data_IF_904507335876
#
_entry.id   IF_904507335876
#
_cell.length_a   1.000
_cell.length_b   1.000
_cell.length_c   1.000
_cell.angle_alpha   90.00
_cell.angle_beta   90.00
_cell.angle_gamma   90.00
#
_symmetry.space_group_name_H-M   'P 1'
#
loop_
_entity.id
_entity.type
_entity.pdbx_description
1 polymer ?
#
# COMPACT_ATOMS: atom_id res chain seq x y z
N UNK A 1 7.91 -19.60 16.75
CA UNK A 1 8.13 -18.75 15.17
C UNK A 1 7.33 -17.15 15.76
N UNK A 2 7.95 -16.33 15.09
CA UNK A 2 7.15 -15.36 15.41
C UNK A 2 7.15 -14.50 14.45
N UNK A 3 6.04 -14.06 13.10
CA UNK A 3 6.37 -13.26 12.33
C UNK A 3 7.23 -11.59 12.78
N UNK A 4 8.12 -11.35 12.02
CA UNK A 4 8.31 -9.70 12.56
C UNK A 4 8.20 -8.67 11.45
N UNK A 5 8.67 -8.84 10.12
CA UNK A 5 8.62 -7.51 9.32
C UNK A 5 8.38 -8.21 8.07
N UNK A 6 8.10 -7.18 7.30
CA UNK A 6 8.26 -7.44 5.54
C UNK A 6 9.22 -6.37 4.93
N UNK A 7 10.74 -6.66 4.56
CA UNK A 7 11.66 -5.69 4.14
C UNK A 7 11.70 -5.34 2.97
N UNK A 8 11.45 -4.07 2.52
CA UNK A 8 11.26 -3.27 1.31
C UNK A 8 12.55 -2.71 0.81
N UNK A 9 13.56 -3.37 -0.39
CA UNK A 9 14.53 -2.53 -0.98
C UNK A 9 14.06 -1.23 -1.37
N UNK A 10 14.44 -0.24 -1.20
CA UNK A 10 15.35 1.28 -1.23
C UNK A 10 16.27 1.76 -1.46
N UNK A 11 16.28 2.78 -2.32
CA UNK A 11 17.60 3.36 -3.37
C UNK A 11 18.12 4.54 -2.10
N UNK A 12 16.89 5.17 -1.34
CA UNK A 12 17.23 6.22 -0.51
C UNK A 12 16.30 6.54 0.81
N UNK A 13 16.44 6.04 1.89
CA UNK A 13 16.03 5.72 2.88
C UNK A 13 15.31 6.57 3.37
N UNK A 14 16.03 7.84 2.96
CA UNK A 14 15.24 9.25 3.92
C UNK A 14 13.78 9.43 3.03
N UNK A 15 14.23 9.11 1.74
CA UNK A 15 13.02 9.63 0.52
C UNK A 15 11.84 8.72 0.61
N UNK A 16 12.29 7.55 1.13
CA UNK A 16 11.50 6.36 1.21
C UNK A 16 10.77 6.74 2.33
N UNK A 17 11.66 6.89 3.52
CA UNK A 17 10.21 7.21 4.64
C UNK A 17 9.79 7.84 4.39
N UNK A 18 10.13 9.06 4.30
CA UNK A 18 8.97 9.95 3.99
C UNK A 18 8.00 10.35 3.40
N UNK A 19 7.97 9.11 1.83
CA UNK A 19 6.60 8.55 1.22
C UNK A 19 6.01 7.92 2.24
N UNK A 20 6.26 6.92 2.66
CA UNK A 20 5.60 6.30 3.44
C UNK A 20 4.52 7.31 4.98
N UNK A 21 5.92 8.00 5.55
CA UNK A 21 5.21 8.75 6.44
C UNK A 21 3.73 9.62 6.05
N UNK A 22 4.19 10.33 5.02
CA UNK A 22 3.41 11.45 4.30
C UNK A 22 2.34 11.26 3.86
N UNK A 23 2.53 10.06 2.88
CA UNK A 23 1.62 9.51 1.93
C UNK A 23 0.41 8.43 3.10
N UNK A 24 0.78 7.72 3.82
CA UNK A 24 0.06 6.82 4.46
C UNK A 24 -0.16 7.06 6.17
N UNK A 25 0.95 8.29 6.68
CA UNK A 25 0.94 8.08 7.97
C UNK A 25 2.01 7.05 8.72
N UNK A 26 2.51 6.75 8.23
CA UNK A 26 2.91 5.23 8.98
C UNK A 26 3.79 6.34 9.78
N UNK A 27 3.85 5.50 11.16
CA UNK A 27 5.03 5.73 12.44
C UNK A 27 6.51 4.95 12.83
N UNK A 28 7.35 5.55 12.53
CA UNK A 28 8.64 4.83 12.79
C UNK A 28 8.61 4.42 14.41
N UNK A 29 8.93 3.05 14.24
CA UNK A 29 9.18 2.53 15.61
C UNK A 29 10.74 2.50 16.13
N UNK A 30 11.65 1.99 14.94
CA UNK A 30 12.73 1.56 15.05
C UNK A 30 13.60 2.50 13.77
N UNK A 31 14.68 2.88 13.67
CA UNK A 31 15.25 4.01 12.97
C UNK A 31 17.07 3.00 13.47
N UNK A 32 17.87 2.62 12.00
CA UNK A 32 19.02 2.25 12.28
C UNK A 32 19.45 3.03 11.15
N UNK A 33 19.57 4.26 10.58
CA UNK A 33 20.19 4.56 9.93
C UNK A 33 19.77 4.16 8.19
N UNK A 34 20.45 2.78 7.89
CA UNK A 34 19.99 2.21 6.51
C UNK A 34 18.56 1.16 6.99
N UNK A 35 18.01 0.84 7.38
CA UNK A 35 17.46 0.61 8.00
C UNK A 35 16.02 1.18 8.95
N UNK A 36 14.79 1.18 8.67
CA UNK A 36 13.66 2.06 9.27
C UNK A 36 12.86 0.87 9.29
N UNK A 37 11.88 0.47 10.73
CA UNK A 37 10.85 -0.27 10.76
C UNK A 37 9.74 0.68 11.05
N UNK A 38 8.68 0.29 10.51
CA UNK A 38 7.29 1.37 11.09
C UNK A 38 6.72 0.31 11.79
N UNK A 39 6.16 0.70 12.59
CA UNK A 39 4.63 0.38 13.94
C UNK A 39 3.95 -1.09 12.77
N UNK A 40 3.61 -0.87 11.99
CA UNK A 40 2.80 -2.22 11.28
C UNK A 40 3.61 -2.86 10.69
N UNK A 41 4.39 -3.38 10.88
CA UNK A 41 5.61 -4.33 10.33
C UNK A 41 6.11 -4.20 8.98
N UNK A 42 6.03 -3.11 8.58
CA UNK A 42 6.84 -2.68 7.22
C UNK A 42 7.98 -2.04 7.40
N UNK A 43 8.87 -2.60 6.69
CA UNK A 43 10.24 -2.09 6.81
C UNK A 43 11.17 -1.68 5.74
N UNK A 44 11.90 -0.32 5.76
CA UNK A 44 12.48 0.17 4.23
C UNK A 44 14.35 -0.13 4.63
N UNK A 45 14.89 -1.03 3.56
CA UNK A 45 16.34 -1.16 3.96
C UNK A 45 17.27 -0.32 2.91
N UNK A 46 17.69 0.80 2.81
CA UNK A 46 18.58 1.29 2.00
C UNK A 46 20.31 0.08 2.00
N UNK A 47 20.57 -0.47 0.45
CA UNK A 47 21.69 -0.92 0.49
C UNK A 47 21.39 -2.56 0.42
N UNK A 48 20.28 -2.90 -0.24
CA UNK A 48 19.23 -4.30 0.48
C UNK A 48 20.50 -5.54 0.12
N UNK A 49 20.76 -5.52 -1.09
CA UNK A 49 21.95 -5.97 -1.85
C UNK A 49 23.11 -6.52 -0.85
N UNK A 50 23.63 -5.43 -0.11
CA UNK A 50 24.40 -5.98 1.11
C UNK A 50 23.91 -6.67 1.78
N UNK A 51 22.82 -6.32 2.45
CA UNK A 51 22.23 -6.96 3.26
C UNK A 51 21.76 -8.66 3.26
N UNK A 52 21.63 -8.75 2.19
CA UNK A 52 21.07 -10.02 1.68
C UNK A 52 21.98 -11.32 0.87
N UNK A 53 23.28 -10.26 0.99
CA UNK A 53 24.51 -11.04 0.23
C UNK A 53 24.30 -11.18 -1.35
N UNK A 54 24.19 -10.29 -2.02
CA UNK A 54 23.90 -10.58 -3.72
C UNK A 54 24.21 -9.26 -4.45
N UNK A 55 24.53 -9.63 -5.49
CA UNK A 55 24.76 -8.53 -6.47
C UNK A 55 23.87 -7.35 -6.80
N UNK A 56 24.21 -6.05 -6.51
CA UNK A 56 22.75 -5.25 -6.50
C UNK A 56 21.86 -5.37 -7.98
N UNK A 57 22.18 -5.91 -9.25
CA UNK A 57 21.87 -6.33 -10.73
C UNK A 57 20.67 -7.49 -10.54
N UNK A 58 21.30 -8.18 -9.37
CA UNK A 58 19.96 -8.94 -9.10
C UNK A 58 18.94 -8.70 -7.81
N UNK A 59 19.08 -7.35 -7.33
CA UNK A 59 17.57 -6.79 -6.67
C UNK A 59 16.58 -6.36 -8.01
N UNK A 60 15.52 -6.82 -8.37
CA UNK A 60 14.47 -6.66 -9.24
C UNK A 60 13.71 -5.17 -8.60
N UNK A 61 13.24 -4.76 -9.79
CA UNK A 61 12.53 -3.30 -9.73
C UNK A 61 11.03 -3.71 -10.29
N UNK A 62 10.00 -3.47 -9.95
CA UNK A 62 8.68 -3.83 -10.76
C UNK A 62 8.80 -5.35 -10.43
N UNK A 63 8.74 -6.00 -9.40
CA UNK A 63 8.35 -7.46 -9.55
C UNK A 63 7.14 -7.74 -10.03
N UNK A 64 5.64 -7.30 -9.72
CA UNK A 64 5.12 -7.69 -10.05
C UNK A 64 4.29 -8.72 -9.48
N UNK A 65 5.02 -9.32 -8.07
CA UNK A 65 4.75 -10.81 -7.58
C UNK A 65 4.47 -10.43 -5.85
N UNK A 66 4.76 -9.17 -5.49
CA UNK A 66 4.14 -9.01 -4.16
C UNK A 66 3.39 -7.54 -4.44
N UNK A 67 2.49 -7.01 -3.82
CA UNK A 67 1.58 -5.83 -3.33
C UNK A 67 1.74 -5.40 -2.03
N UNK A 68 1.94 -3.91 -1.14
CA UNK A 68 1.72 -3.41 0.02
C UNK A 68 -0.19 -3.17 0.03
N UNK A 69 -0.71 -3.53 0.32
CA UNK A 69 -1.91 -3.31 0.55
C UNK A 69 -2.75 -2.35 2.07
N UNK A 70 -3.47 -1.28 1.48
CA UNK A 70 -3.85 -0.63 2.42
C UNK A 70 -5.54 0.25 2.67
N UNK A 71 -6.06 0.24 3.50
CA UNK A 71 -7.40 0.31 3.59
C UNK A 71 -7.90 2.23 3.57
N UNK A 72 -8.41 2.71 3.13
CA UNK A 72 -8.56 4.14 3.54
C UNK A 72 -10.44 4.60 3.34
N UNK A 73 -10.61 4.93 4.58
CA UNK A 73 -12.33 5.40 5.04
C UNK A 73 -12.54 6.15 4.01
N UNK A 74 -11.65 7.25 3.68
CA UNK A 74 -11.66 8.33 2.65
C UNK A 74 -11.10 8.18 1.52
N UNK A 75 -11.29 7.21 1.05
CA UNK A 75 -11.06 6.66 -0.57
C UNK A 75 -11.07 8.04 -1.42
N UNK A 76 -12.40 8.40 -1.75
CA UNK A 76 -12.40 9.89 -2.29
C UNK A 76 -11.25 10.96 -2.22
N UNK A 77 -10.87 11.10 -1.02
CA UNK A 77 -10.41 12.53 -0.34
C UNK A 77 -8.60 11.87 -0.74
N UNK A 78 -8.73 10.43 -0.38
CA UNK A 78 -7.08 9.66 -0.98
C UNK A 78 -7.21 9.90 -2.36
N UNK A 79 -7.81 9.58 -3.37
CA UNK A 79 -7.61 9.56 -5.05
C UNK A 79 -7.69 11.11 -5.58
N UNK A 80 -7.83 11.83 -4.41
CA UNK A 80 -7.68 13.72 -4.91
C UNK A 80 -5.91 14.19 -4.55
N UNK A 81 -5.91 13.60 -3.27
CA UNK A 81 -4.49 13.70 -3.40
C UNK A 81 -3.21 13.11 -4.11
N UNK A 82 -3.91 11.55 -4.20
CA UNK A 82 -2.74 11.28 -5.14
C UNK A 82 -2.96 12.14 -6.82
N UNK A 83 -3.95 11.93 -7.01
CA UNK A 83 -3.98 12.88 -8.35
C UNK A 83 -2.97 14.10 -8.50
N UNK A 84 -3.58 15.02 -7.04
CA UNK A 84 -2.60 15.93 -6.89
C UNK A 84 -0.74 16.23 -7.06
N UNK A 85 -0.22 14.65 -6.96
CA UNK A 85 1.28 14.16 -6.75
C UNK A 85 1.68 13.83 -8.05
N UNK A 86 2.64 14.61 -9.15
CA UNK A 86 3.08 14.33 -10.53
C UNK A 86 4.10 13.27 -10.23
N UNK A 87 4.54 12.78 -9.05
CA UNK A 87 4.99 11.87 -8.97
C UNK A 87 4.98 10.55 -8.55
N UNK A 88 3.63 10.12 -8.68
CA UNK A 88 3.27 9.10 -8.91
C UNK A 88 2.57 7.99 -9.67
N UNK A 89 3.17 7.24 -9.92
CA UNK A 89 3.49 6.83 -11.01
C UNK A 89 2.13 5.46 -11.01
N UNK A 90 0.99 5.44 -11.49
CA UNK A 90 0.12 4.59 -11.45
C UNK A 90 0.42 3.71 -12.35
N UNK A 91 -0.59 2.43 -11.78
CA UNK A 91 -0.94 1.02 -12.60
C UNK A 91 -2.26 0.56 -13.03
N UNK A 92 -2.69 2.17 -13.96
CA UNK A 92 -3.86 1.79 -14.24
C UNK A 92 -4.89 3.04 -13.77
N UNK A 93 -6.20 3.01 -13.46
CA UNK A 93 -7.50 3.10 -12.89
C UNK A 93 -7.61 2.79 -11.58
N UNK A 94 -8.67 3.50 -11.38
CA UNK A 94 -9.55 3.01 -9.85
C UNK A 94 -10.63 1.65 -10.79
N UNK A 95 -10.46 0.43 -9.86
CA UNK A 95 -11.78 -1.02 -10.24
C UNK A 95 -12.06 -0.91 -9.29
N UNK A 96 -13.15 -1.24 -9.53
CA UNK A 96 -14.55 -2.05 -8.82
C UNK A 96 -14.72 -3.24 -8.48
N UNK A 97 -13.97 -3.90 -7.63
CA UNK A 97 -14.43 -5.10 -7.62
C UNK A 97 -15.63 -6.12 -7.58
N UNK A 98 -15.87 -7.58 -8.18
CA UNK A 98 -16.90 -8.11 -8.10
C UNK A 98 -17.71 -8.33 -6.43
N UNK A 99 -16.92 -7.55 -5.29
CA UNK A 99 -17.46 -7.72 -4.04
C UNK A 99 -17.73 -6.09 -3.79
N UNK A 100 -17.48 -5.26 -4.79
CA UNK A 100 -17.99 -3.71 -4.50
C UNK A 100 -16.71 -2.74 -3.71
N UNK A 101 -15.78 -3.26 -3.56
CA UNK A 101 -14.74 -2.58 -2.89
C UNK A 101 -13.94 -1.45 -4.25
N UNK A 102 -13.84 -0.36 -4.31
CA UNK A 102 -12.91 0.24 -5.35
C UNK A 102 -11.43 0.03 -4.63
N UNK A 103 -10.57 0.06 -5.82
CA UNK A 103 -9.17 0.16 -5.31
C UNK A 103 -8.27 1.03 -6.49
N UNK A 104 -7.32 1.36 -6.09
CA UNK A 104 -6.40 1.69 -6.69
C UNK A 104 -5.00 1.48 -6.71
N UNK A 105 -3.93 1.07 -7.86
CA UNK A 105 -2.43 0.47 -7.54
C UNK A 105 -1.93 1.47 -7.99
N UNK A 106 -0.65 1.73 -7.61
CA UNK A 106 0.62 3.00 -7.62
C UNK A 106 1.71 2.06 -7.25
N UNK A 107 2.95 2.77 -7.85
CA UNK A 107 4.09 2.06 -7.11
C UNK A 107 4.66 3.47 -6.19
N UNK A 108 5.35 3.04 -5.15
CA UNK A 108 6.23 4.02 -4.39
C UNK A 108 7.71 4.00 -5.49
N UNK A 109 8.40 5.08 -4.77
CA UNK A 109 9.69 5.78 -5.53
C UNK A 109 10.67 4.91 -5.97
N UNK A 110 10.85 3.10 -5.67
CA UNK A 110 11.24 2.22 -5.86
C UNK A 110 10.29 1.15 -6.34
N UNK A 111 9.44 1.18 -6.59
CA UNK A 111 8.62 0.31 -8.11
C UNK A 111 8.10 -0.76 -6.87
N UNK A 112 7.85 -0.41 -6.02
CA UNK A 112 7.39 -1.21 -4.72
C UNK A 112 5.77 -1.26 -5.50
N UNK A 113 4.47 -2.28 -5.85
CA UNK A 113 3.62 -2.38 -5.79
C UNK A 113 2.32 -1.99 -4.72
N UNK A 114 1.80 -0.85 -4.60
CA UNK A 114 1.09 -0.33 -3.66
C UNK A 114 -0.72 -0.69 -4.12
N UNK A 115 -1.50 -1.20 -3.13
CA UNK A 115 -2.78 -0.90 -3.52
C UNK A 115 -3.30 -0.38 -2.33
N UNK A 116 -4.39 0.69 -2.24
CA UNK A 116 -5.17 1.34 -1.54
C UNK A 116 -6.81 1.31 -1.97
N UNK A 117 -7.30 0.47 -0.94
CA UNK A 117 -8.49 -0.04 -1.18
C UNK A 117 -9.31 1.18 -0.15
N UNK A 118 -10.87 0.48 -0.86
CA UNK A 118 -12.14 1.52 0.52
C UNK A 118 -12.04 0.93 1.48
N UNK A 119 -12.07 1.09 2.72
CA UNK A 119 -12.28 0.39 3.57
C UNK A 119 -13.78 -0.27 3.82
N UNK A 120 -13.71 -1.74 3.90
CA UNK A 120 -14.75 -2.45 3.57
C UNK A 120 -15.88 -2.09 4.12
N UNK A 121 -16.10 -1.43 5.47
CA UNK A 121 -17.29 -0.56 6.40
C UNK A 121 -17.78 0.11 5.58
N UNK A 122 -17.03 1.04 4.84
CA UNK A 122 -17.28 2.13 3.32
C UNK A 122 -18.17 1.11 2.91
N UNK A 123 -17.93 0.97 2.16
CA UNK A 123 -18.13 -0.53 0.76
C UNK A 123 -19.62 -0.96 1.59
N UNK A 124 -19.81 -1.70 2.33
CA UNK A 124 -21.22 -1.81 3.38
C UNK A 124 -21.95 -0.45 3.23
N UNK A 125 -21.64 0.40 4.07
CA UNK A 125 -22.51 2.09 3.94
C UNK A 125 -23.15 2.10 2.68
N UNK A 126 -22.17 2.25 2.05
CA UNK A 126 -22.38 3.36 0.45
C UNK A 126 -23.08 1.54 -0.20
N UNK A 127 -23.77 0.59 0.04
CA UNK A 127 -24.28 -0.43 -0.45
C UNK A 127 -25.65 -0.27 0.36
N UNK A 128 -25.58 -0.17 1.44
CA UNK A 128 -26.95 0.29 2.44
C UNK A 128 -27.72 1.61 1.95
N UNK A 129 -26.55 2.31 1.62
CA UNK A 129 -27.16 3.89 1.15
C UNK A 129 -27.68 3.74 0.29
N UNK A 130 -27.51 3.08 -1.15
CA UNK A 130 -28.19 2.76 -2.34
C UNK A 130 -28.92 1.68 -2.47
N UNK A 131 -29.94 1.62 -0.78
CA UNK A 131 -30.77 0.66 -1.02
C UNK A 131 -30.83 -1.03 -0.88
N UNK A 132 -29.33 -1.21 -0.81
CA UNK A 132 -29.76 -2.43 -0.66
C UNK A 132 -29.71 -2.76 0.95
N UNK A 133 -30.32 -4.21 0.78
CA UNK A 133 -30.24 -4.88 2.43
C UNK A 133 -29.40 -5.75 2.39
N UNK A 134 -29.34 -5.87 3.74
CA UNK A 134 -27.89 -6.35 4.05
C UNK A 134 -27.78 -7.75 4.07
N UNK A 135 -28.71 -8.67 3.62
CA UNK A 135 -28.77 -9.73 2.83
C UNK A 135 -27.96 -9.87 1.47
N UNK A 136 -28.73 -9.00 0.48
CA UNK A 136 -27.94 -8.33 -0.30
C UNK A 136 -26.65 -7.74 -0.47
N UNK A 137 -25.96 -7.05 0.25
CA UNK A 137 -24.77 -6.77 1.25
C UNK A 137 -23.63 -8.14 1.20
N UNK A 138 -24.00 -8.91 2.11
CA UNK A 138 -23.66 -9.89 2.60
C UNK A 138 -23.05 -10.81 1.60
N UNK A 139 -24.38 -11.29 0.36
CA UNK A 139 -24.62 -12.02 -0.61
C UNK A 139 -23.35 -11.69 -1.60
N UNK A 140 -23.43 -10.44 -2.32
CA UNK A 140 -22.37 -9.73 -3.32
C UNK A 140 -21.38 -9.63 -2.47
N UNK A 141 -20.44 -9.53 -1.33
CA UNK A 141 -19.63 -9.73 -0.75
C UNK A 141 -18.94 -10.94 0.00
N UNK A 142 -20.15 -12.01 -0.20
CA UNK A 142 -19.69 -13.46 0.27
C UNK A 142 -19.16 -13.26 1.41
N UNK A 143 -20.13 -12.90 2.38
CA UNK A 143 -19.31 -12.82 3.94
C UNK A 143 -20.82 -13.12 5.11
#
# INVERSE_FOLDING_TARGET
MRYCCTVLSVSDINKARSFYEDLFGLEVCQDYGRNVLFSCGLALQQDFDWLIGIPEEQVCKKPHNVEIAFEEPDFDGFLQKLNGNPAIAFLGGVIEHDWGQRVIRFYDLDGHLIEVGEEMKMVIERFISNGMTLEEVSKRMDV
#
